data_IF_422113092485
#
_entry.id   IF_422113092485
#
_cell.length_a   1.000
_cell.length_b   1.000
_cell.length_c   1.000
_cell.angle_alpha   90.00
_cell.angle_beta   90.00
_cell.angle_gamma   90.00
#
_symmetry.space_group_name_H-M   'P 1'
#
loop_
_entity.id
_entity.type
_entity.pdbx_description
1 polymer ?
#
# COMPACT_ATOMS: atom_id res chain seq x y z
N UNK A 1 -33.14 18.05 -6.32
CA UNK A 1 -31.65 18.81 -6.37
C UNK A 1 -31.22 18.28 -5.06
N UNK A 2 -31.46 18.73 -4.10
CA UNK A 2 -31.12 18.65 -2.58
C UNK A 2 -30.31 17.41 -2.31
N UNK A 3 -31.20 16.28 -2.58
CA UNK A 3 -30.72 14.78 -2.31
C UNK A 3 -29.43 14.34 -2.80
N UNK A 4 -29.86 14.66 -4.27
CA UNK A 4 -28.49 14.23 -5.28
C UNK A 4 -27.45 14.83 -4.94
N UNK A 5 -27.10 16.41 -4.40
CA UNK A 5 -25.85 16.86 -3.67
C UNK A 5 -25.21 16.34 -2.52
N UNK A 6 -25.93 16.04 -1.99
CA UNK A 6 -26.36 14.97 -0.27
C UNK A 6 -25.46 13.61 -0.12
N UNK A 7 -25.89 13.16 -1.31
CA UNK A 7 -25.57 11.67 -1.53
C UNK A 7 -23.80 11.62 -2.13
N UNK A 8 -23.57 12.92 -3.31
CA UNK A 8 -22.23 12.51 -3.51
C UNK A 8 -21.04 13.60 -2.09
N UNK A 9 -21.89 14.28 -1.27
CA UNK A 9 -20.44 14.75 -0.47
C UNK A 9 -20.86 13.78 0.55
N UNK A 10 -20.98 12.64 0.59
CA UNK A 10 -20.61 11.16 1.94
C UNK A 10 -19.83 10.16 1.50
N UNK A 11 -19.69 10.22 -0.03
CA UNK A 11 -18.84 9.07 -0.71
C UNK A 11 -17.92 9.57 -1.04
N UNK A 12 -17.10 11.41 -1.30
CA UNK A 12 -16.09 11.84 -0.86
C UNK A 12 -14.73 11.67 -0.10
N UNK A 13 -13.62 11.27 0.25
CA UNK A 13 -12.89 11.50 0.94
C UNK A 13 -12.80 13.02 1.80
N UNK A 14 -12.73 13.98 0.85
CA UNK A 14 -12.72 15.51 1.24
C UNK A 14 -13.66 16.48 0.36
N UNK A 15 -14.23 17.33 1.17
CA UNK A 15 -14.80 18.82 0.64
C UNK A 15 -13.64 19.30 0.20
N UNK A 16 -13.58 19.60 -0.93
CA UNK A 16 -12.17 20.48 -1.94
C UNK A 16 -11.81 21.65 -1.30
N UNK A 17 -12.65 22.73 -0.82
CA UNK A 17 -12.34 23.69 -0.40
C UNK A 17 -11.74 23.79 1.25
N UNK A 18 -11.88 22.96 2.23
CA UNK A 18 -11.41 22.85 2.96
C UNK A 18 -9.94 22.04 2.87
N UNK A 19 -9.95 21.22 1.79
CA UNK A 19 -8.67 20.37 1.86
C UNK A 19 -7.79 20.91 1.56
N UNK A 20 -7.77 22.10 0.46
CA UNK A 20 -6.94 23.03 -0.18
C UNK A 20 -6.45 24.23 0.96
N UNK A 21 -7.17 24.56 1.72
CA UNK A 21 -7.45 25.46 2.70
C UNK A 21 -6.08 24.92 3.47
N UNK A 22 -6.31 23.82 4.23
CA UNK A 22 -5.71 22.79 5.44
C UNK A 22 -4.37 22.36 4.57
N UNK A 23 -4.32 22.25 3.15
CA UNK A 23 -3.25 22.48 2.92
C UNK A 23 -2.17 23.36 2.49
N UNK A 24 -2.58 24.39 2.50
CA UNK A 24 -2.10 25.36 2.42
C UNK A 24 -1.31 26.38 3.46
N UNK A 25 -2.61 26.05 4.60
CA UNK A 25 -2.01 26.30 6.16
C UNK A 25 -0.81 25.04 6.14
N UNK A 26 -0.69 23.43 5.59
CA UNK A 26 0.53 23.42 6.25
C UNK A 26 1.88 23.30 5.22
N UNK A 27 1.41 24.23 4.75
CA UNK A 27 2.87 24.81 3.66
C UNK A 27 3.98 25.65 4.67
N UNK A 28 5.12 25.70 4.76
CA UNK A 28 5.61 25.90 5.22
C UNK A 28 5.98 27.33 5.13
N UNK A 29 4.92 28.24 5.56
CA UNK A 29 5.10 30.15 5.63
C UNK A 29 5.64 30.47 7.08
N UNK A 30 6.86 30.18 7.28
CA UNK A 30 7.90 30.42 7.89
C UNK A 30 8.89 31.92 7.56
N UNK A 31 8.42 33.67 7.86
CA UNK A 31 9.30 34.20 8.39
C UNK A 31 10.44 34.32 9.06
N UNK A 32 10.47 33.55 10.33
CA UNK A 32 10.66 33.16 11.12
C UNK A 32 11.94 32.01 11.22
N UNK A 33 12.13 31.44 10.46
CA UNK A 33 13.40 30.18 9.97
C UNK A 33 14.21 31.26 9.59
N UNK A 34 14.04 32.55 8.54
CA UNK A 34 15.05 33.10 8.37
C UNK A 34 16.02 33.94 9.28
N UNK A 35 15.28 34.66 10.39
CA UNK A 35 16.30 35.14 11.36
C UNK A 35 17.04 34.24 11.99
N UNK A 36 16.98 33.39 12.19
CA UNK A 36 17.20 31.97 13.01
C UNK A 36 18.70 31.44 12.28
N UNK A 37 18.40 31.47 10.91
CA UNK A 37 19.50 30.48 9.84
C UNK A 37 20.43 31.83 9.41
N UNK A 38 20.13 33.20 9.82
CA UNK A 38 21.04 34.38 9.03
C UNK A 38 22.14 34.44 10.57
N UNK A 39 21.48 34.55 11.87
CA UNK A 39 22.42 34.79 12.91
C UNK A 39 23.25 33.56 13.35
N UNK A 40 22.87 32.01 12.14
CA UNK A 40 23.68 31.18 12.62
C UNK A 40 24.88 31.24 11.38
N UNK A 41 25.16 31.89 10.34
CA UNK A 41 26.14 31.56 9.12
C UNK A 41 25.98 30.21 8.47
N UNK A 42 24.34 29.49 8.20
CA UNK A 42 24.14 28.73 7.85
C UNK A 42 23.40 29.14 6.26
N UNK A 43 24.03 28.37 5.26
CA UNK A 43 23.49 28.60 3.87
C UNK A 43 22.44 27.59 3.62
N UNK A 44 21.19 27.88 3.65
CA UNK A 44 19.94 27.32 3.23
C UNK A 44 19.91 27.53 2.06
N UNK A 45 20.06 25.83 1.63
CA UNK A 45 19.99 26.16 -0.29
C UNK A 45 18.12 26.12 -0.15
N UNK A 46 18.15 27.77 -0.73
CA UNK A 46 16.58 28.16 -0.64
C UNK A 46 15.95 27.03 -1.82
N UNK A 47 15.03 26.26 -1.64
CA UNK A 47 14.08 25.69 -2.94
C UNK A 47 12.76 26.12 -2.78
N UNK A 48 12.75 27.35 -3.87
CA UNK A 48 11.38 27.38 -4.61
C UNK A 48 10.78 26.82 -4.41
N UNK A 49 9.52 26.47 -3.13
CA UNK A 49 8.30 25.54 -2.98
C UNK A 49 6.70 26.03 -4.05
N UNK A 50 6.33 25.56 -4.82
CA UNK A 50 5.39 26.19 -5.58
C UNK A 50 3.88 25.49 -5.44
N UNK A 51 3.03 25.91 -4.74
CA UNK A 51 1.43 25.31 -4.66
C UNK A 51 0.92 25.45 -6.20
N UNK A 52 0.51 24.07 -6.87
CA UNK A 52 -0.38 24.23 -7.92
C UNK A 52 -1.58 23.23 -7.24
N UNK A 53 -2.68 23.93 -7.56
CA UNK A 53 -4.16 23.07 -7.50
C UNK A 53 -4.15 22.35 -8.56
N UNK A 54 -3.51 22.32 -9.58
CA UNK A 54 -3.78 21.17 -10.68
C UNK A 54 -2.67 19.78 -10.44
N UNK A 55 -1.65 19.93 -9.70
CA UNK A 55 -0.75 18.54 -9.04
C UNK A 55 -1.45 17.76 -9.19
N UNK A 56 -1.05 16.47 -9.60
CA UNK A 56 -1.47 15.33 -10.01
C UNK A 56 -1.41 14.28 -8.92
N UNK A 57 -0.76 14.49 -7.55
CA UNK A 57 -0.73 14.20 -6.41
C UNK A 57 -1.89 14.62 -5.42
N UNK A 58 -2.35 16.16 -6.06
CA UNK A 58 -3.46 16.86 -5.00
C UNK A 58 -4.92 16.08 -5.55
N UNK A 59 -4.98 16.13 -7.04
CA UNK A 59 -6.15 15.33 -7.87
C UNK A 59 -6.09 13.87 -7.41
N UNK A 60 -5.10 13.21 -6.99
CA UNK A 60 -5.11 11.72 -6.53
C UNK A 60 -6.12 12.16 -5.18
N UNK A 61 -5.30 13.01 -4.61
CA UNK A 61 -6.09 13.23 -3.07
C UNK A 61 -7.33 13.11 -3.01
N UNK A 62 -7.86 14.07 -3.90
CA UNK A 62 -9.36 14.52 -4.17
C UNK A 62 -9.95 13.57 -4.44
N UNK A 63 -9.73 12.76 -5.37
CA UNK A 63 -10.22 11.48 -6.06
C UNK A 63 -10.56 10.31 -5.30
N UNK A 64 -9.63 10.46 -4.00
CA UNK A 64 -10.41 9.33 -2.79
C UNK A 64 -11.85 9.44 -2.65
N UNK A 65 -12.63 8.09 -3.18
CA UNK A 65 -13.79 7.75 -2.51
C UNK A 65 -14.15 6.80 -1.82
N UNK A 66 -15.26 6.24 -1.46
CA UNK A 66 -16.03 5.35 -0.30
C UNK A 66 -15.61 3.94 -1.16
N UNK A 67 -15.07 3.81 -2.33
CA UNK A 67 -15.08 2.95 -3.38
C UNK A 67 -13.65 2.29 -3.65
N UNK A 68 -12.47 3.05 -4.09
CA UNK A 68 -11.30 3.15 -4.27
C UNK A 68 -10.62 4.26 -3.92
N UNK A 69 -9.15 3.96 -4.05
CA UNK A 69 -8.61 5.05 -4.07
C UNK A 69 -8.16 5.55 -5.01
N UNK A 70 -8.29 5.11 -6.13
CA UNK A 70 -8.49 5.98 -7.42
C UNK A 70 -9.36 5.57 -8.47
N UNK A 71 -9.78 6.37 -9.40
CA UNK A 71 -10.67 5.46 -10.50
C UNK A 71 -10.09 4.80 -11.58
N UNK A 72 -10.93 3.74 -12.36
CA UNK A 72 -10.26 2.91 -13.05
C UNK A 72 -10.19 4.15 -14.85
N UNK A 73 -10.77 5.20 -14.97
CA UNK A 73 -10.68 5.70 -16.13
C UNK A 73 -9.86 6.99 -15.94
N UNK A 74 -9.39 7.07 -14.77
CA UNK A 74 -8.98 8.35 -14.15
C UNK A 74 -7.32 8.83 -14.68
N UNK A 75 -6.94 9.23 -15.60
CA UNK A 75 -5.41 9.93 -16.29
C UNK A 75 -4.95 10.18 -14.94
N UNK A 76 -4.88 10.97 -13.68
CA UNK A 76 -4.17 11.52 -12.93
C UNK A 76 -3.51 10.79 -12.33
N UNK A 77 -3.67 9.19 -12.02
CA UNK A 77 -2.77 7.97 -11.70
C UNK A 77 -1.96 8.14 -12.35
N UNK A 78 -1.91 7.58 -13.88
CA UNK A 78 -0.30 7.62 -14.96
C UNK A 78 0.28 8.88 -14.83
N UNK A 79 -0.23 10.33 -14.42
CA UNK A 79 0.50 11.38 -14.53
C UNK A 79 1.20 11.34 -13.07
N UNK A 80 0.94 11.14 -12.19
CA UNK A 80 1.13 11.53 -11.12
C UNK A 80 2.66 9.98 -10.53
N UNK A 81 2.41 9.17 -11.59
CA UNK A 81 3.28 8.00 -11.54
C UNK A 81 4.64 9.24 -12.14
N UNK A 82 4.19 9.40 -13.49
CA UNK A 82 5.02 10.25 -14.34
C UNK A 82 6.18 11.48 -13.18
N UNK A 83 5.27 11.79 -12.70
CA UNK A 83 6.08 13.05 -11.71
C UNK A 83 6.88 12.31 -10.52
N UNK A 84 6.43 11.16 -9.93
CA UNK A 84 7.53 10.57 -8.87
C UNK A 84 8.57 10.23 -9.48
N UNK A 85 8.65 9.86 -10.65
CA UNK A 85 9.80 9.30 -11.67
C UNK A 85 10.95 10.11 -11.49
N UNK A 86 10.80 11.64 -11.85
CA UNK A 86 11.49 12.64 -12.23
C UNK A 86 11.29 13.76 -10.94
N UNK A 87 10.48 14.19 -10.52
CA UNK A 87 10.36 15.55 -9.43
C UNK A 87 11.19 15.60 -8.87
N UNK A 88 12.09 17.04 -8.60
CA UNK A 88 13.38 17.24 -7.60
C UNK A 88 12.66 16.44 -6.46
N UNK A 89 13.31 15.78 -5.63
CA UNK A 89 13.08 15.87 -4.31
C UNK A 89 14.17 17.44 -3.27
N UNK A 90 13.61 17.63 -2.60
CA UNK A 90 13.65 19.08 -1.68
C UNK A 90 14.10 19.01 -0.21
N UNK A 91 13.43 17.74 0.30
CA UNK A 91 14.01 17.15 2.23
C UNK A 91 13.62 15.63 1.66
N UNK A 92 14.59 14.86 2.70
CA UNK A 92 14.59 13.43 3.01
C UNK A 92 14.10 13.25 4.62
N UNK A 93 13.26 12.61 4.82
CA UNK A 93 13.21 12.69 6.74
C UNK A 93 13.29 10.77 7.08
N UNK A 94 13.82 9.88 7.84
CA UNK A 94 13.61 8.62 8.14
C UNK A 94 12.45 8.67 8.70
N UNK A 95 11.18 7.93 8.50
CA UNK A 95 10.35 7.29 9.63
C UNK A 95 10.57 6.69 10.69
N UNK A 96 9.99 7.08 11.53
CA UNK A 96 10.18 6.37 13.27
C UNK A 96 9.71 5.02 13.12
N UNK A 97 8.88 5.14 12.07
CA UNK A 97 7.20 4.33 13.01
C UNK A 97 7.93 3.11 11.87
N UNK A 98 9.11 2.06 12.17
CA UNK A 98 8.68 0.74 11.49
C UNK A 98 10.16 -0.20 11.72
N UNK A 99 9.88 -1.29 11.54
CA UNK A 99 11.16 -2.19 11.38
C UNK A 99 12.60 -2.05 10.36
N UNK A 100 11.86 -1.50 9.02
CA UNK A 100 12.76 -1.49 8.06
C UNK A 100 12.96 -0.08 7.73
N UNK A 101 13.97 -0.29 7.06
CA UNK A 101 14.47 1.21 6.12
C UNK A 101 13.75 1.44 5.67
N UNK A 102 13.05 2.84 5.58
CA UNK A 102 12.44 3.22 4.70
C UNK A 102 12.12 5.23 5.21
N UNK A 103 12.46 6.19 3.79
CA UNK A 103 12.68 7.74 3.83
C UNK A 103 11.26 8.19 3.38
N UNK A 104 11.19 9.44 3.74
CA UNK A 104 9.77 9.82 3.53
C UNK A 104 10.16 11.15 2.50
N UNK A 105 10.20 11.42 1.60
CA UNK A 105 10.46 12.34 0.51
C UNK A 105 9.68 12.81 0.51
N UNK A 106 9.88 14.42 0.17
CA UNK A 106 9.18 15.50 0.22
C UNK A 106 9.51 16.23 -1.19
N UNK A 107 9.19 16.55 -2.35
CA UNK A 107 9.08 17.02 -3.68
C UNK A 107 8.81 18.79 -3.58
N UNK A 108 9.23 18.71 -4.63
CA UNK A 108 9.23 20.13 -4.94
C UNK A 108 7.91 20.80 -5.61
N UNK A 109 7.14 20.30 -5.58
CA UNK A 109 5.59 20.31 -5.85
C UNK A 109 4.73 20.19 -4.46
N UNK A 110 5.53 19.65 -3.13
CA UNK A 110 5.16 19.69 -2.14
C UNK A 110 4.88 17.67 -2.03
N UNK A 111 4.49 17.02 -3.17
CA UNK A 111 4.25 16.10 -2.93
C UNK A 111 5.03 14.80 -1.99
N UNK A 112 4.42 14.02 -1.26
CA UNK A 112 5.55 13.45 -0.50
C UNK A 112 5.20 11.59 -0.95
N UNK A 113 6.55 11.18 -1.08
CA UNK A 113 6.94 9.69 -1.39
C UNK A 113 7.16 9.03 -0.41
N UNK A 114 7.03 7.88 -0.55
CA UNK A 114 7.69 6.79 0.49
C UNK A 114 8.57 6.01 -0.28
N UNK A 115 9.71 6.32 0.02
CA UNK A 115 10.90 5.52 -0.55
C UNK A 115 11.18 4.82 0.09
N UNK A 116 11.68 3.01 -0.47
CA UNK A 116 11.66 1.68 -0.03
C UNK A 116 12.89 1.66 -0.91
N UNK A 117 14.80 1.40 -0.50
CA UNK A 117 15.35 1.13 -1.37
C UNK A 117 15.32 0.02 -1.67
N UNK A 118 16.06 -0.59 -2.62
CA UNK A 118 16.30 -1.79 -3.02
C UNK A 118 17.16 -3.01 -2.14
N UNK A 119 17.31 -3.90 -1.42
CA UNK A 119 18.24 -4.42 -0.83
C UNK A 119 18.16 -5.62 -1.03
N UNK A 120 17.44 -6.48 -1.95
CA UNK A 120 17.62 -7.98 -2.79
C UNK A 120 18.24 -7.56 -4.53
N UNK A 121 18.66 -8.63 -4.49
CA UNK A 121 18.71 -9.04 -6.29
C UNK A 121 16.98 -9.66 -6.72
N UNK A 122 16.46 -9.32 -8.40
CA UNK A 122 15.75 -9.58 -8.65
C UNK A 122 15.25 -11.56 -8.17
N UNK A 123 16.70 -12.08 -9.00
CA UNK A 123 16.45 -13.15 -9.13
C UNK A 123 16.38 -13.75 -7.26
N UNK A 124 16.59 -13.33 -6.66
CA UNK A 124 17.04 -14.14 -4.92
C UNK A 124 15.38 -14.16 -4.35
N UNK A 125 15.50 -15.18 -4.10
CA UNK A 125 13.92 -16.02 -3.08
C UNK A 125 14.70 -16.04 -2.21
N UNK A 126 13.61 -15.25 -0.92
CA UNK A 126 13.65 -16.20 0.24
C UNK A 126 14.14 -17.12 0.92
N UNK A 127 15.41 -17.76 1.41
CA UNK A 127 14.82 -19.32 1.50
C UNK A 127 14.11 -19.18 2.42
N UNK A 128 13.84 -21.26 2.93
CA UNK A 128 13.05 -21.59 3.04
C UNK A 128 12.75 -21.79 4.62
N UNK A 129 13.97 -21.39 5.41
CA UNK A 129 14.53 -21.60 7.02
C UNK A 129 13.86 -19.90 6.84
N UNK A 130 13.73 -18.94 6.43
CA UNK A 130 13.49 -17.66 6.36
C UNK A 130 12.00 -17.66 7.49
N UNK A 131 11.59 -17.13 8.23
CA UNK A 131 10.20 -16.57 8.59
C UNK A 131 9.53 -15.44 8.31
N UNK A 132 8.65 -15.47 7.77
CA UNK A 132 7.93 -14.48 7.14
C UNK A 132 8.18 -12.48 7.99
N UNK A 133 8.08 -13.11 9.29
CA UNK A 133 8.72 -11.72 9.90
C UNK A 133 9.96 -11.24 9.75
N UNK A 134 10.66 -12.23 9.57
CA UNK A 134 12.25 -11.82 9.23
C UNK A 134 12.22 -11.08 7.75
N UNK A 135 11.68 -11.84 6.89
CA UNK A 135 12.24 -11.48 5.57
C UNK A 135 12.24 -10.06 5.00
N UNK A 136 12.97 -9.94 4.08
CA UNK A 136 13.75 -8.61 3.55
C UNK A 136 12.55 -7.65 3.06
N UNK A 137 11.90 -6.52 3.11
CA UNK A 137 11.61 -5.63 2.26
C UNK A 137 11.87 -5.54 1.07
N UNK A 138 11.14 -5.73 -0.37
CA UNK A 138 11.24 -5.46 -1.58
C UNK A 138 10.59 -4.73 -2.59
N UNK A 139 11.45 -3.63 -2.96
CA UNK A 139 11.03 -2.61 -3.36
C UNK A 139 10.33 -2.49 -4.54
N UNK A 140 10.76 -3.90 -5.84
CA UNK A 140 9.95 -3.92 -6.86
C UNK A 140 8.72 -4.96 -6.33
N UNK A 141 8.45 -5.71 -5.42
CA UNK A 141 7.15 -6.17 -4.44
C UNK A 141 5.97 -4.72 -4.49
N UNK A 142 6.68 -3.60 -3.70
CA UNK A 142 5.62 -2.80 -3.85
C UNK A 142 5.16 -2.51 -5.35
N UNK A 143 5.94 -2.52 -6.25
CA UNK A 143 5.54 -1.92 -7.63
C UNK A 143 4.92 -2.69 -8.39
N UNK A 144 5.19 -4.05 -7.95
CA UNK A 144 4.48 -5.14 -8.77
C UNK A 144 3.05 -5.20 -8.19
N UNK A 145 3.06 -5.13 -6.61
CA UNK A 145 1.90 -4.86 -6.27
C UNK A 145 0.88 -3.78 -6.62
N UNK A 146 1.17 -2.59 -6.83
CA UNK A 146 0.64 -1.48 -7.37
C UNK A 146 0.00 -1.85 -8.54
N UNK A 147 0.64 -2.61 -9.37
CA UNK A 147 -0.05 -3.07 -10.91
C UNK A 147 -0.48 -3.92 -10.64
N UNK A 148 -0.30 -5.32 -9.87
CA UNK A 148 -1.23 -6.41 -9.73
C UNK A 148 -2.92 -5.89 -9.48
N UNK A 149 -2.84 -4.75 -8.34
CA UNK A 149 -4.00 -4.39 -7.60
C UNK A 149 -4.99 -3.68 -8.68
N UNK A 150 -4.23 -2.96 -9.65
CA UNK A 150 -4.89 -2.30 -10.83
C UNK A 150 -5.67 -3.25 -11.78
N UNK A 151 -4.79 -4.33 -12.16
CA UNK A 151 -5.30 -5.35 -12.95
C UNK A 151 -6.44 -5.85 -12.63
N UNK A 152 -6.15 -6.15 -11.20
CA UNK A 152 -7.51 -7.16 -10.59
C UNK A 152 -8.46 -5.98 -10.39
N UNK A 153 -8.45 -4.81 -10.50
CA UNK A 153 -9.23 -3.90 -10.69
C UNK A 153 -10.13 -3.72 -9.04
N UNK A 154 -9.01 -3.98 -7.88
CA UNK A 154 -8.89 -3.38 -6.87
C UNK A 154 -9.46 -2.33 -6.31
N UNK A 155 -7.80 -1.21 -7.14
CA UNK A 155 -7.53 -0.09 -6.54
C UNK A 155 -7.41 0.32 -5.05
N UNK A 156 -6.78 -0.18 -4.44
CA UNK A 156 -6.33 -0.19 -3.10
C UNK A 156 -5.23 0.07 -2.65
N UNK A 157 -4.22 -0.21 -3.81
CA UNK A 157 -2.68 -0.03 -3.28
C UNK A 157 -2.49 1.66 -3.71
N UNK A 158 -1.70 2.44 -2.58
CA UNK A 158 -1.24 3.60 -3.38
C UNK A 158 -0.44 3.69 -4.51
N UNK A 159 -0.38 4.47 -5.54
CA UNK A 159 -0.02 4.80 -6.62
C UNK A 159 1.83 4.75 -6.61
N UNK A 160 2.35 3.50 -7.00
CA UNK A 160 3.77 2.91 -6.79
C UNK A 160 4.58 2.93 -7.61
N UNK A 161 5.83 4.17 -8.05
CA UNK A 161 6.55 3.87 -9.05
C UNK A 161 7.99 3.19 -8.48
N UNK A 162 9.34 2.75 -9.90
CA UNK A 162 10.26 2.82 -9.50
C UNK A 162 10.96 3.79 -10.02
N UNK A 163 12.17 4.16 -9.31
CA UNK A 163 13.41 5.32 -9.74
C UNK A 163 14.93 5.29 -9.17
N UNK A 164 15.70 5.12 -9.63
CA UNK A 164 16.85 5.45 -9.42
C UNK A 164 17.04 6.74 -8.68
N UNK A 165 17.74 6.79 -7.27
CA UNK A 165 17.49 7.92 -6.81
C UNK A 165 19.11 8.25 -6.35
N UNK A 166 19.89 9.58 -6.61
CA UNK A 166 21.00 9.81 -6.47
C UNK A 166 20.97 9.91 -4.74
N UNK A 167 21.33 9.02 -4.06
CA UNK A 167 21.37 9.12 -2.65
C UNK A 167 21.86 10.43 -2.07
N UNK A 168 23.21 10.41 -2.70
CA UNK A 168 23.82 11.62 -2.26
C UNK A 168 23.03 13.16 -2.46
N UNK A 169 22.98 13.20 -3.47
CA UNK A 169 22.21 14.37 -4.06
C UNK A 169 20.63 14.82 -3.52
N UNK A 170 20.12 13.88 -3.39
CA UNK A 170 18.72 13.19 -3.03
C UNK A 170 18.02 13.05 -2.04
N UNK A 171 19.56 12.49 -1.09
CA UNK A 171 18.80 12.57 0.10
C UNK A 171 19.92 12.81 1.58
N UNK A 172 21.17 12.60 1.26
CA UNK A 172 22.25 13.37 1.97
C UNK A 172 22.28 14.95 2.15
N UNK A 173 22.30 15.54 0.87
CA UNK A 173 22.67 16.70 0.69
C UNK A 173 21.31 17.66 1.35
N UNK A 174 20.09 17.13 1.03
CA UNK A 174 18.53 17.68 1.41
C UNK A 174 17.98 17.38 2.29
N UNK A 175 18.48 16.10 3.44
CA UNK A 175 18.19 15.77 4.56
C UNK A 175 18.39 17.06 5.89
N UNK A 176 17.59 17.43 6.41
CA UNK A 176 17.82 18.59 7.79
C UNK A 176 17.71 17.76 9.45
N UNK A 177 17.29 15.89 8.97
CA UNK A 177 17.40 14.98 10.01
C UNK A 177 18.69 14.98 10.37
N UNK A 178 19.29 15.21 11.32
CA UNK A 178 20.37 14.78 11.98
C UNK A 178 20.98 13.18 12.10
N UNK A 179 19.84 12.56 12.43
CA UNK A 179 19.77 11.16 12.70
C UNK A 179 19.72 10.10 11.40
N UNK A 180 19.19 10.72 10.16
CA UNK A 180 19.29 10.58 9.05
C UNK A 180 20.91 10.71 8.30
N UNK A 181 21.07 11.83 8.76
CA UNK A 181 22.67 12.58 7.93
C UNK A 181 23.72 11.81 8.84
N UNK A 182 23.66 11.43 10.29
CA UNK A 182 24.67 10.45 10.92
C UNK A 182 25.31 9.31 10.30
N UNK A 183 23.94 8.25 9.80
CA UNK A 183 24.17 6.83 9.71
C UNK A 183 24.63 7.07 7.76
N UNK A 184 24.87 8.22 7.38
CA UNK A 184 25.99 7.82 6.32
C UNK A 184 27.13 7.36 5.87
N UNK A 185 27.76 6.62 5.14
CA UNK A 185 29.03 6.61 5.08
C UNK A 185 29.64 5.95 3.94
N UNK A 186 30.90 5.98 3.36
CA UNK A 186 31.20 5.21 2.53
C UNK A 186 31.71 4.11 2.75
N UNK A 187 31.57 3.14 1.75
CA UNK A 187 31.47 1.35 1.79
C UNK A 187 33.60 1.44 1.23
N UNK A 188 33.81 0.29 1.76
CA UNK A 188 35.27 0.16 1.57
C UNK A 188 35.25 0.18 -0.48
N UNK A 189 34.14 -0.25 -1.05
CA UNK A 189 34.02 -0.34 -2.50
C UNK A 189 33.96 1.22 -2.99
N UNK A 190 34.22 2.17 -1.92
CA UNK A 190 34.34 3.34 -2.10
C UNK A 190 32.45 3.91 -3.33
N UNK A 191 31.28 3.02 -2.45
CA UNK A 191 29.95 3.44 -2.74
C UNK A 191 29.46 4.24 -1.64
N UNK A 192 28.33 5.29 -1.74
CA UNK A 192 27.99 5.77 -0.60
C UNK A 192 27.12 4.69 -0.19
N UNK A 193 26.48 4.56 1.33
CA UNK A 193 25.55 3.99 2.12
C UNK A 193 25.21 4.53 3.16
N UNK A 194 24.38 3.91 3.54
CA UNK A 194 23.43 4.96 4.40
C UNK A 194 22.56 3.35 5.48
N UNK A 195 21.96 3.22 6.85
CA UNK A 195 21.21 2.67 7.00
C UNK A 195 20.06 3.26 7.83
N UNK A 196 18.92 2.92 8.39
CA UNK A 196 18.64 3.05 9.66
C UNK A 196 18.86 2.97 10.89
N UNK A 197 18.47 3.80 11.86
CA UNK A 197 18.57 3.46 13.56
C UNK A 197 17.49 2.87 13.36
N UNK A 198 16.77 1.53 13.50
CA UNK A 198 15.82 0.69 14.17
C UNK A 198 15.76 -0.63 14.67
N UNK A 199 14.87 -1.30 15.22
CA UNK A 199 14.76 -2.18 16.31
C UNK A 199 15.38 -3.60 15.84
N UNK A 200 15.19 -4.01 14.56
CA UNK A 200 15.55 -5.08 13.81
C UNK A 200 16.30 -5.00 12.69
N UNK A 201 16.47 -4.42 11.35
CA UNK A 201 17.16 -4.59 10.64
C UNK A 201 18.28 -3.30 10.32
N UNK A 202 19.18 -2.99 10.95
CA UNK A 202 19.33 -1.33 11.15
C UNK A 202 20.88 -1.35 11.63
N UNK A 203 21.34 -2.14 10.91
CA UNK A 203 22.86 -2.29 11.17
C UNK A 203 23.62 -1.80 9.97
N UNK A 204 24.80 -1.40 10.53
CA UNK A 204 25.69 -1.57 9.06
C UNK A 204 25.46 -2.59 7.99
N UNK A 205 25.44 -3.56 8.45
CA UNK A 205 25.53 -5.07 7.69
C UNK A 205 23.99 -5.20 7.32
N UNK A 206 23.46 -4.09 7.39
CA UNK A 206 22.36 -4.52 6.39
C UNK A 206 21.86 -2.76 6.10
N UNK A 207 22.90 -2.16 5.39
CA UNK A 207 22.85 -0.56 5.11
C UNK A 207 22.43 -1.13 3.54
N UNK A 208 22.10 0.04 2.47
CA UNK A 208 21.66 0.15 1.52
C UNK A 208 22.41 0.87 0.93
N UNK A 209 23.37 0.99 -0.62
CA UNK A 209 24.58 1.31 -1.17
C UNK A 209 23.84 1.67 -2.50
N UNK A 210 24.49 3.18 -2.45
CA UNK A 210 24.83 3.05 -4.10
C UNK A 210 25.67 2.34 -5.33
N UNK A 211 25.65 2.96 -6.34
CA UNK A 211 26.71 2.61 -7.50
C UNK A 211 27.25 3.35 -7.92
N UNK A 212 28.17 4.31 -7.99
CA UNK A 212 28.33 4.59 -6.37
C UNK A 212 27.39 5.63 -5.15
N UNK A 213 26.68 6.43 -6.01
CA UNK A 213 26.04 7.18 -5.81
C UNK A 213 24.30 6.98 -5.97
N UNK A 214 24.06 6.55 -7.12
CA UNK A 214 22.40 5.85 -7.56
C UNK A 214 22.11 4.62 -6.96
N UNK A 215 20.69 4.69 -6.13
CA UNK A 215 20.38 3.55 -5.75
C UNK A 215 19.12 3.04 -6.16
N UNK A 216 18.50 2.42 -6.54
CA UNK A 216 17.21 1.99 -7.25
C UNK A 216 16.16 1.81 -5.93
N UNK A 217 14.93 2.36 -6.20
CA UNK A 217 13.76 1.94 -5.03
C UNK A 217 12.32 2.52 -5.24
N UNK A 218 11.63 1.93 -4.84
CA UNK A 218 10.45 2.33 -5.20
C UNK A 218 10.02 3.57 -3.87
N UNK A 219 8.86 4.31 -4.97
CA UNK A 219 8.41 5.12 -4.67
C UNK A 219 6.96 5.02 -4.36
N UNK A 220 6.28 4.92 -3.41
CA UNK A 220 4.89 5.11 -2.82
C UNK A 220 4.01 6.31 -3.19
N UNK A 221 3.44 6.69 -3.35
CA UNK A 221 2.47 8.24 -3.01
C UNK A 221 2.16 7.87 -1.94
N UNK A 222 2.33 9.15 -1.00
CA UNK A 222 1.59 8.98 0.26
C UNK A 222 0.12 9.45 -0.35
N UNK A 223 -0.60 8.71 1.13
CA UNK A 223 -2.05 8.94 1.88
C UNK A 223 -2.30 10.25 2.01
N UNK A 224 -3.26 11.09 2.43
CA UNK A 224 -3.58 11.91 2.67
C UNK A 224 -3.34 12.43 4.70
N UNK A 225 -2.63 13.01 5.08
CA UNK A 225 -2.33 13.18 6.50
C UNK A 225 -3.12 12.63 7.24
N UNK A 226 -2.66 12.16 8.41
CA UNK A 226 -4.00 11.47 9.37
C UNK A 226 -4.60 12.36 10.14
N UNK A 227 -4.11 13.79 10.41
CA UNK A 227 -4.67 15.06 10.96
C UNK A 227 -6.07 15.28 9.73
N UNK A 228 -5.77 14.97 8.55
CA UNK A 228 -7.15 15.55 7.63
C UNK A 228 -7.81 14.17 6.88
N UNK A 229 -7.01 12.94 7.02
CA UNK A 229 -7.61 11.98 6.34
C UNK A 229 -7.57 10.85 7.94
N UNK A 230 -7.95 10.89 8.77
CA UNK A 230 -7.64 9.28 10.31
C UNK A 230 -7.85 8.68 9.41
N UNK A 231 -7.03 7.33 9.93
CA UNK A 231 -7.06 5.82 9.32
C UNK A 231 -7.29 5.08 10.55
N UNK A 232 -7.85 4.24 10.88
CA UNK A 232 -7.53 2.79 11.66
C UNK A 232 -7.22 1.89 11.10
N UNK A 233 -6.12 1.48 12.54
CA UNK A 233 -5.75 0.08 11.75
C UNK A 233 -6.18 -1.21 12.80
N UNK A 234 -6.51 -2.14 11.94
CA UNK A 234 -6.90 -2.82 12.50
C UNK A 234 -6.41 -4.05 12.24
N UNK A 235 -6.01 -5.58 13.48
CA UNK A 235 -5.67 -6.65 13.38
C UNK A 235 -6.34 -7.65 12.10
N UNK A 236 -5.68 -8.39 11.40
CA UNK A 236 -6.54 -8.98 10.11
C UNK A 236 -6.58 -10.36 11.38
N UNK A 237 -8.23 -11.08 11.58
CA UNK A 237 -8.76 -12.04 12.30
C UNK A 237 -7.56 -13.29 11.72
N UNK A 238 -7.17 -12.94 10.40
CA UNK A 238 -6.14 -14.15 10.13
C UNK A 238 -4.80 -13.94 10.06
N UNK A 239 -4.04 -13.25 10.76
CA UNK A 239 -2.98 -12.27 11.52
C UNK A 239 -2.91 -13.63 12.06
N UNK A 240 -0.59 -13.76 11.42
CA UNK A 240 -0.06 -14.85 12.04
C UNK A 240 0.53 -14.80 13.56
N UNK A 241 0.96 -15.86 14.15
CA UNK A 241 1.91 -15.73 15.18
C UNK A 241 3.19 -15.31 14.83
N UNK A 242 3.38 -13.79 15.35
CA UNK A 242 5.05 -13.85 15.17
C UNK A 242 5.71 -14.36 16.33
N UNK A 243 5.89 -15.51 16.64
CA UNK A 243 6.48 -16.18 17.17
C UNK A 243 7.36 -17.92 16.32
N UNK A 244 7.97 -18.10 16.74
CA UNK A 244 8.84 -19.31 15.72
C UNK A 244 8.28 -20.25 16.30
N UNK A 245 6.77 -20.68 17.19
CA UNK A 245 6.34 -22.02 17.77
C UNK A 245 4.90 -21.74 18.16
N UNK A 246 4.97 -20.34 17.91
CA UNK A 246 3.28 -20.02 18.08
C UNK A 246 2.63 -20.90 16.70
N UNK A 247 0.65 -21.08 17.11
CA UNK A 247 0.01 -21.33 15.86
C UNK A 247 -0.82 -20.74 16.42
N UNK A 248 -1.72 -20.07 15.10
CA UNK A 248 -3.03 -19.09 15.40
C UNK A 248 -4.37 -20.11 15.85
N UNK A 249 -5.63 -19.42 15.76
CA UNK A 249 -6.41 -20.56 16.30
C UNK A 249 -7.14 -20.83 14.57
N UNK A 250 -7.22 -19.50 13.81
CA UNK A 250 -6.99 -19.98 12.15
C UNK A 250 -6.39 -21.27 11.87
N UNK A 251 -5.10 -21.73 12.02
CA UNK A 251 -4.33 -22.50 11.88
C UNK A 251 -5.04 -23.95 12.17
N UNK A 252 -5.26 -24.03 13.27
CA UNK A 252 -5.59 -25.52 13.93
C UNK A 252 -7.38 -25.63 13.97
N UNK A 253 -8.61 -24.83 13.90
CA UNK A 253 -10.02 -24.95 14.17
C UNK A 253 -10.50 -24.42 12.50
N UNK A 254 -10.86 -25.42 11.56
CA UNK A 254 -11.13 -25.33 10.28
C UNK A 254 -12.98 -24.66 10.66
N UNK A 255 -13.47 -24.68 11.38
CA UNK A 255 -14.61 -23.83 11.70
C UNK A 255 -14.74 -22.44 12.24
N UNK A 256 -13.44 -22.35 12.30
CA UNK A 256 -13.44 -20.35 12.92
C UNK A 256 -13.51 -19.28 12.29
N UNK A 257 -14.08 -19.40 10.53
CA UNK A 257 -14.87 -18.71 9.98
C UNK A 257 -16.21 -17.99 10.28
N UNK A 258 -16.54 -19.58 11.04
CA UNK A 258 -18.23 -19.74 11.41
C UNK A 258 -18.42 -18.51 12.55
N UNK A 259 -17.35 -18.46 13.67
CA UNK A 259 -17.23 -17.72 14.50
C UNK A 259 -17.06 -16.13 13.91
N UNK A 260 -16.11 -15.57 13.24
CA UNK A 260 -15.54 -14.54 12.67
C UNK A 260 -17.27 -14.19 11.81
N UNK A 261 -17.96 -14.91 11.03
CA UNK A 261 -19.16 -14.55 10.55
C UNK A 261 -19.76 -13.77 11.69
N UNK A 262 -19.98 -14.01 12.78
CA UNK A 262 -20.86 -13.35 13.74
C UNK A 262 -20.27 -12.19 14.79
N UNK A 263 -19.30 -11.94 14.55
CA UNK A 263 -18.58 -10.70 15.29
C UNK A 263 -18.58 -9.52 14.29
N UNK A 264 -19.04 -8.47 14.54
CA UNK A 264 -18.78 -7.30 14.42
C UNK A 264 -17.22 -6.72 14.34
N UNK A 265 -16.89 -6.31 13.42
CA UNK A 265 -17.54 -5.97 11.98
C UNK A 265 -17.84 -6.66 10.40
N UNK A 266 -17.46 -7.66 11.18
CA UNK A 266 -17.67 -8.89 10.10
C UNK A 266 -18.65 -9.71 9.80
N UNK A 267 -20.07 -9.45 10.47
CA UNK A 267 -20.69 -10.09 10.58
C UNK A 267 -21.69 -9.41 9.91
N UNK A 268 -21.51 -7.87 9.04
CA UNK A 268 -22.37 -6.72 7.81
C UNK A 268 -21.93 -6.39 6.88
N UNK A 269 -22.43 -5.31 6.44
CA UNK A 269 -21.94 -5.07 5.19
C UNK A 269 -20.95 -6.09 4.57
N UNK A 270 -19.65 -5.20 3.67
CA UNK A 270 -18.82 -5.68 2.81
C UNK A 270 -17.45 -6.23 3.51
N UNK A 271 -17.09 -6.11 4.89
CA UNK A 271 -16.20 -5.89 5.45
C UNK A 271 -15.25 -7.56 4.99
N UNK A 272 -15.83 -8.42 5.43
CA UNK A 272 -15.24 -9.99 5.23
C UNK A 272 -15.00 -10.25 4.01
N UNK A 273 -15.76 -9.74 2.83
CA UNK A 273 -15.59 -9.72 1.27
C UNK A 273 -14.62 -9.05 0.97
N UNK A 274 -14.26 -7.92 1.81
CA UNK A 274 -12.91 -7.20 1.34
C UNK A 274 -11.71 -7.91 1.92
N UNK A 275 -12.07 -8.55 3.24
CA UNK A 275 -10.79 -9.44 3.85
C UNK A 275 -10.31 -10.15 2.98
N UNK A 276 -11.26 -11.16 2.05
CA UNK A 276 -10.99 -11.92 1.48
C UNK A 276 -10.63 -11.66 -0.16
N UNK A 277 -10.66 -10.71 -0.49
CA UNK A 277 -10.41 -9.69 -2.17
C UNK A 277 -9.47 -9.81 -1.55
N UNK A 278 -8.88 -8.88 -0.32
CA UNK A 278 -7.18 -8.85 0.35
C UNK A 278 -6.53 -10.04 0.84
N UNK A 279 -7.23 -10.95 0.90
CA UNK A 279 -6.26 -12.60 1.23
C UNK A 279 -6.12 -13.13 -0.43
N UNK A 280 -7.02 -12.87 -1.47
CA UNK A 280 -6.18 -13.39 -3.06
C UNK A 280 -5.56 -12.78 -3.05
N UNK A 281 -5.60 -11.57 -3.69
CA UNK A 281 -4.34 -10.36 -3.53
C UNK A 281 -3.48 -10.82 -2.83
N UNK A 282 -2.84 -10.89 -1.20
CA UNK A 282 -2.06 -11.58 -0.58
C UNK A 282 -1.23 -12.96 -1.06
N UNK A 283 -1.92 -13.74 -1.40
CA UNK A 283 -1.64 -15.14 -2.15
C UNK A 283 -1.17 -15.08 -3.71
N UNK A 284 -1.71 -14.09 -4.41
CA UNK A 284 -1.42 -14.24 -5.66
C UNK A 284 0.01 -14.00 -5.40
N UNK A 285 0.46 -12.57 -4.40
CA UNK A 285 2.01 -12.11 -4.60
C UNK A 285 2.64 -13.05 -3.41
N UNK A 286 1.97 -13.92 -2.74
CA UNK A 286 2.97 -14.84 -1.83
C UNK A 286 3.16 -13.52 -0.32
N UNK A 287 2.23 -12.57 -0.25
CA UNK A 287 2.70 -12.14 1.12
C UNK A 287 1.69 -13.07 1.98
N UNK A 288 2.91 -13.12 3.09
CA UNK A 288 2.56 -14.08 5.03
C UNK A 288 2.39 -12.59 5.49
N UNK A 289 2.86 -11.47 5.59
CA UNK A 289 2.71 -10.65 6.25
C UNK A 289 1.39 -9.39 6.97
N UNK A 290 0.43 -9.68 6.49
CA UNK A 290 -1.07 -8.99 6.30
C UNK A 290 -1.55 -8.76 7.90
N UNK A 291 -0.58 -8.78 9.21
CA UNK A 291 -0.93 -8.41 10.17
C UNK A 291 -2.22 -7.60 10.68
N UNK A 292 -2.22 -6.65 9.85
CA UNK A 292 -3.10 -5.65 10.04
C UNK A 292 -3.77 -4.71 8.51
N UNK A 293 -5.07 -4.43 8.58
CA UNK A 293 -5.05 -3.58 7.41
C UNK A 293 -5.86 -1.81 7.98
N UNK A 294 -5.54 -0.96 7.02
CA UNK A 294 -6.19 0.21 7.54
C UNK A 294 -7.81 0.70 6.61
N UNK A 295 -8.32 1.64 7.15
CA UNK A 295 -9.68 2.22 6.79
C UNK A 295 -9.56 3.51 6.64
N UNK A 296 -10.35 4.27 6.37
CA UNK A 296 -10.49 5.70 6.37
C UNK A 296 -11.74 5.79 7.43
N UNK A 297 -11.41 6.51 7.74
CA UNK A 297 -12.78 6.47 9.86
C UNK A 297 -13.87 7.29 8.79
N UNK A 298 -13.39 7.70 8.13
CA UNK A 298 -14.69 9.02 7.80
C UNK A 298 -16.06 7.73 6.75
N UNK A 299 -15.54 6.66 6.25
CA UNK A 299 -15.99 5.74 5.20
C UNK A 299 -16.60 4.51 6.19
N UNK A 300 -16.32 4.11 7.30
CA UNK A 300 -17.09 3.63 8.43
C UNK A 300 -16.34 2.20 8.03
N UNK A 301 -17.22 1.34 8.80
CA UNK A 301 -17.46 -0.56 8.46
C UNK A 301 -17.44 -0.39 6.88
N UNK A 302 -18.43 -0.29 6.20
CA UNK A 302 -18.44 -0.15 4.67
C UNK A 302 -17.39 0.72 3.85
N UNK A 303 -16.21 0.94 4.12
CA UNK A 303 -15.16 1.54 3.82
C UNK A 303 -14.38 0.15 3.13
N UNK A 304 -13.58 0.95 1.90
CA UNK A 304 -12.76 -0.52 1.50
C UNK A 304 -11.26 -0.39 2.50
N UNK A 305 -10.63 -1.82 2.30
CA UNK A 305 -9.93 -1.92 2.69
C UNK A 305 -8.41 -1.44 1.94
N UNK A 306 -7.46 -0.58 2.66
CA UNK A 306 -6.09 -0.10 2.25
C UNK A 306 -5.30 -1.40 1.96
N UNK A 307 -4.56 -1.83 1.09
CA UNK A 307 -3.68 -3.25 0.98
C UNK A 307 -2.04 -2.43 0.85
N UNK A 308 -1.86 -1.64 2.09
CA UNK A 308 -0.72 -0.80 2.15
C UNK A 308 0.48 -2.10 2.75
N UNK A 309 1.59 -1.85 2.30
CA UNK A 309 3.07 -2.73 3.01
C UNK A 309 2.72 -4.02 2.12
N UNK A 310 3.48 -3.64 1.08
CA UNK A 310 3.08 -5.11 0.13
C UNK A 310 4.86 -5.61 -0.27
N UNK A 311 5.92 -5.23 0.53
CA UNK A 311 7.39 -5.12 0.17
C UNK A 311 7.69 -6.42 0.34
N UNK A 312 6.98 -7.21 0.92
CA UNK A 312 6.84 -8.57 1.18
C UNK A 312 6.48 -9.74 0.63
N UNK A 313 6.03 -9.04 -0.53
CA UNK A 313 5.47 -10.06 -1.65
C UNK A 313 6.80 -10.54 -2.33
N UNK A 314 6.11 -11.40 -3.35
CA UNK A 314 6.62 -11.78 -4.47
C UNK A 314 8.82 -12.05 -3.68
N UNK A 315 8.45 -12.99 -2.60
CA UNK A 315 9.91 -13.43 -2.00
C UNK A 315 10.14 -14.95 -2.58
N UNK A 316 9.39 -15.44 -3.01
CA UNK A 316 9.49 -16.52 -3.39
C UNK A 316 8.45 -17.29 -4.30
N UNK A 317 9.18 -17.84 -5.74
CA UNK A 317 8.22 -18.27 -7.18
C UNK A 317 8.11 -19.17 -7.11
N UNK A 318 9.08 -20.19 -6.40
CA UNK A 318 8.99 -21.75 -6.45
C UNK A 318 7.84 -22.22 -5.46
N UNK A 319 7.70 -21.49 -4.54
CA UNK A 319 6.35 -21.60 -2.91
C UNK A 319 5.30 -21.23 -3.18
N UNK A 320 4.36 -21.89 -3.22
CA UNK A 320 2.72 -20.87 -3.42
C UNK A 320 2.31 -21.32 -1.63
N UNK A 321 2.21 -20.33 -0.79
CA UNK A 321 1.61 -20.44 0.80
C UNK A 321 0.10 -20.65 0.68
N UNK A 322 -0.49 -21.75 0.73
CA UNK A 322 -1.91 -21.94 0.45
C UNK A 322 -2.59 -21.60 1.82
N UNK A 323 -1.95 -21.47 3.16
CA UNK A 323 -2.63 -20.55 4.03
C UNK A 323 -2.93 -19.55 4.00
N UNK A 324 -2.15 -18.53 3.28
CA UNK A 324 -2.80 -17.28 2.54
C UNK A 324 -4.13 -17.32 2.40
N UNK A 325 -4.83 -18.48 1.74
CA UNK A 325 -6.37 -18.83 1.27
C UNK A 325 -6.92 -19.14 2.16
N UNK A 326 -6.50 -19.19 3.50
CA UNK A 326 -7.68 -19.35 4.51
C UNK A 326 -8.71 -19.00 4.62
N UNK A 327 -8.53 -17.42 4.61
CA UNK A 327 -10.10 -16.85 4.81
C UNK A 327 -10.77 -17.18 3.49
N UNK A 328 -10.58 -17.43 2.17
CA UNK A 328 -11.40 -17.63 1.15
C UNK A 328 -11.76 -19.29 1.32
N UNK A 329 -11.12 -19.97 1.51
CA UNK A 329 -11.00 -21.60 1.65
C UNK A 329 -12.28 -21.95 3.19
N UNK A 330 -11.99 -21.01 4.15
CA UNK A 330 -12.68 -21.53 5.91
C UNK A 330 -14.52 -20.95 5.39
N UNK A 331 -13.98 -19.04 4.91
CA UNK A 331 -15.61 -18.43 4.84
C UNK A 331 -16.60 -18.95 3.57
N UNK A 332 -15.66 -19.58 2.66
CA UNK A 332 -16.49 -20.08 1.35
C UNK A 332 -17.38 -19.34 0.91
N UNK A 333 -17.03 -17.44 0.60
CA UNK A 333 -17.69 -16.85 -0.37
C UNK A 333 -16.60 -16.02 -0.54
N UNK A 334 -17.18 -15.20 -1.53
CA UNK A 334 -16.03 -14.31 -2.85
C UNK A 334 -17.42 -13.53 -3.41
N UNK A 335 -16.86 -12.14 -3.55
CA UNK A 335 -17.54 -11.17 -4.53
C UNK A 335 -17.67 -11.68 -6.19
N UNK A 336 -19.07 -11.61 -6.54
CA UNK A 336 -19.41 -11.65 -8.52
C UNK A 336 -18.48 -10.79 -9.33
N UNK A 337 -17.86 -9.95 -8.50
CA UNK A 337 -16.84 -9.16 -9.57
C UNK A 337 -15.71 -9.61 -9.30
N UNK A 338 -15.10 -9.85 -8.11
CA UNK A 338 -13.88 -10.59 -8.34
C UNK A 338 -13.38 -11.75 -8.53
N UNK A 339 -14.57 -12.50 -8.85
CA UNK A 339 -14.51 -14.06 -9.08
C UNK A 339 -14.48 -13.83 -10.75
N UNK A 340 -15.70 -12.58 -11.39
CA UNK A 340 -15.31 -13.15 -12.83
C UNK A 340 -14.20 -12.47 -13.86
N UNK A 341 -13.80 -11.43 -13.13
CA UNK A 341 -12.04 -10.89 -12.96
C UNK A 341 -11.04 -11.88 -13.09
N UNK A 342 -11.00 -12.90 -11.73
CA UNK A 342 -10.27 -13.73 -11.87
C UNK A 342 -10.41 -14.86 -13.00
N UNK A 343 -11.55 -15.10 -13.00
CA UNK A 343 -11.91 -16.18 -14.79
C UNK A 343 -11.55 -15.24 -15.45
N UNK A 344 -11.52 -13.96 -15.71
CA UNK A 344 -11.07 -13.35 -17.51
C UNK A 344 -9.95 -13.46 -17.21
N UNK A 345 -8.73 -13.36 -16.50
CA UNK A 345 -7.48 -13.43 -16.31
C UNK A 345 -6.98 -14.63 -16.68
N UNK A 346 -7.75 -15.81 -16.54
CA UNK A 346 -7.10 -17.45 -16.26
C UNK A 346 -7.38 -17.42 -18.07
N UNK A 347 -8.16 -16.69 -19.34
CA UNK A 347 -8.03 -16.91 -20.41
C UNK A 347 -6.89 -16.60 -20.93
N UNK A 348 -6.51 -17.61 -21.99
CA UNK A 348 -5.54 -17.19 -22.43
C UNK A 348 -5.62 -15.99 -23.60
N UNK A 349 -6.11 -15.27 -23.76
CA UNK A 349 -6.23 -14.04 -24.20
C UNK A 349 -6.24 -12.72 -23.24
N UNK A 350 -6.15 -13.03 -21.90
CA UNK A 350 -6.42 -11.94 -21.09
C UNK A 350 -5.09 -12.83 -19.79
N UNK A 351 -4.29 -13.58 -20.21
CA UNK A 351 -3.38 -14.79 -19.06
C UNK A 351 -2.38 -13.33 -18.54
N UNK A 352 -3.27 -13.57 -17.20
CA UNK A 352 -2.50 -12.58 -15.84
C UNK A 352 -1.06 -12.31 -16.00
N UNK A 353 -0.09 -13.28 -16.16
CA UNK A 353 1.01 -12.75 -16.54
C UNK A 353 1.18 -12.36 -17.66
N UNK A 354 0.57 -12.15 -18.63
CA UNK A 354 1.15 -11.43 -19.99
C UNK A 354 0.79 -10.24 -19.79
N UNK A 355 -0.82 -9.76 -19.33
CA UNK A 355 -0.97 -8.04 -18.81
C UNK A 355 -0.26 -7.79 -17.54
N UNK A 356 0.56 -8.83 -16.44
CA UNK A 356 1.26 -8.17 -15.65
C UNK A 356 2.51 -7.67 -16.39
N UNK A 357 3.06 -8.21 -17.26
CA UNK A 357 4.73 -8.17 -18.02
C UNK A 357 4.27 -6.72 -18.56
N UNK A 358 2.98 -6.60 -19.35
CA UNK A 358 2.77 -5.43 -20.11
C UNK A 358 2.89 -4.05 -19.33
N UNK A 359 1.51 -3.91 -18.41
CA UNK A 359 1.67 -3.13 -17.09
C UNK A 359 2.92 -2.80 -16.74
N UNK A 360 3.95 -3.65 -16.24
CA UNK A 360 5.23 -3.43 -15.72
C UNK A 360 6.23 -2.91 -16.42
N UNK A 361 5.91 -3.19 -18.23
CA UNK A 361 7.18 -2.65 -18.96
C UNK A 361 7.07 -1.00 -19.17
N UNK A 362 5.15 -0.26 -18.47
CA UNK A 362 5.90 0.71 -18.53
C UNK A 362 7.01 1.69 -17.04
N UNK A 363 7.43 0.55 -16.25
CA UNK A 363 8.30 1.21 -15.23
C UNK A 363 9.42 1.42 -15.63
N UNK A 364 10.42 2.71 -14.84
CA UNK A 364 12.06 2.84 -15.45
C UNK A 364 12.67 1.81 -14.69
N UNK A 365 12.64 0.94 -14.22
CA UNK A 365 13.09 -0.14 -12.84
C UNK A 365 13.06 -1.28 -13.69
N UNK A 366 12.46 -1.43 -15.05
CA UNK A 366 11.87 -2.91 -16.20
C UNK A 366 13.42 -3.51 -16.04
N UNK A 367 13.28 -5.02 -16.05
CA UNK A 367 12.17 -6.05 -15.79
C UNK A 367 11.64 -5.20 -14.00
N UNK A 368 10.61 -5.14 -13.76
CA UNK A 368 10.38 -5.49 -12.16
C UNK A 368 9.84 -7.12 -11.83
N UNK A 369 9.58 -7.78 -12.11
CA UNK A 369 9.84 -9.10 -12.01
C UNK A 369 10.43 -9.99 -12.98
N UNK A 370 10.71 -11.22 -12.23
CA UNK A 370 11.37 -11.92 -13.48
C UNK A 370 10.26 -13.05 -13.88
N UNK A 371 10.78 -13.43 -14.84
CA UNK A 371 9.71 -14.40 -15.36
C UNK A 371 8.87 -15.62 -14.72
N UNK A 372 9.88 -16.29 -13.86
CA UNK A 372 9.34 -17.31 -12.82
C UNK A 372 8.07 -16.53 -11.94
N UNK A 373 8.52 -15.53 -11.57
CA UNK A 373 7.18 -15.01 -10.53
C UNK A 373 5.75 -14.32 -11.62
N UNK A 374 6.22 -14.34 -12.62
CA UNK A 374 4.97 -13.74 -13.75
C UNK A 374 4.97 -14.95 -13.73
N UNK A 375 4.79 -16.44 -14.48
CA UNK A 375 4.56 -17.72 -14.13
C UNK A 375 3.70 -18.00 -12.83
N UNK A 376 4.31 -17.96 -11.59
CA UNK A 376 3.68 -18.19 -10.46
C UNK A 376 2.59 -17.52 -10.41
N UNK A 377 2.59 -16.51 -10.70
CA UNK A 377 0.48 -15.42 -10.70
C UNK A 377 -0.09 -16.14 -11.09
N UNK A 378 -0.28 -17.16 -12.95
CA UNK A 378 -0.55 -17.86 -12.90
C UNK A 378 -1.16 -19.08 -12.76
N UNK A 379 -0.40 -19.55 -12.35
CA UNK A 379 -0.27 -20.71 -11.23
C UNK A 379 -1.04 -20.85 -9.94
N UNK A 380 -1.06 -19.65 -9.05
CA UNK A 380 -1.36 -19.05 -7.89
C UNK A 380 -3.07 -18.54 -8.59
N UNK A 381 -3.29 -18.27 -9.55
CA UNK A 381 -4.82 -17.62 -10.25
C UNK A 381 -5.41 -19.10 -9.78
N UNK A 382 -5.02 -19.98 -10.87
CA UNK A 382 -5.70 -21.22 -10.84
C UNK A 382 -5.71 -22.10 -9.52
N UNK A 383 -4.92 -21.72 -8.00
CA UNK A 383 -5.34 -22.25 -7.38
C UNK A 383 -6.58 -21.50 -6.21
N UNK A 384 -6.78 -19.95 -6.69
CA UNK A 384 -7.84 -19.38 -6.43
C UNK A 384 -9.08 -20.13 -6.78
N UNK A 385 -9.35 -20.04 -8.11
CA UNK A 385 -10.39 -20.61 -8.48
C UNK A 385 -10.72 -22.34 -8.58
N UNK A 386 -9.46 -22.97 -8.19
CA UNK A 386 -9.86 -23.77 -6.89
C UNK A 386 -10.63 -24.43 -6.45
N UNK A 387 -9.67 -23.01 -5.38
CA UNK A 387 -10.61 -23.02 -3.95
C UNK A 387 -11.95 -22.35 -4.18
N UNK A 388 -12.61 -21.52 -4.60
CA UNK A 388 -13.87 -21.50 -4.97
C UNK A 388 -14.70 -22.27 -6.16
N UNK A 389 -14.06 -23.32 -6.88
CA UNK A 389 -14.92 -24.35 -7.15
C UNK A 389 -15.03 -25.87 -6.27
N UNK A 390 -14.56 -25.84 -5.25
CA UNK A 390 -14.54 -26.40 -3.92
C UNK A 390 -15.36 -26.06 -3.04
N UNK A 391 -15.44 -24.68 -2.62
CA UNK A 391 -16.70 -24.11 -2.31
C UNK A 391 -18.33 -24.11 -2.53
N UNK A 392 -18.03 -23.88 -4.30
CA UNK A 392 -19.39 -23.75 -4.89
C UNK A 392 -19.61 -25.53 -5.07
N UNK A 393 -18.94 -26.36 -5.26
CA UNK A 393 -19.50 -27.91 -5.02
C UNK A 393 -19.50 -28.42 -3.28
N UNK A 394 -19.21 -27.39 -2.40
CA UNK A 394 -19.42 -27.88 -1.34
C UNK A 394 -21.16 -26.90 -0.93
N UNK A 395 -21.20 -26.41 -1.34
CA UNK A 395 -22.10 -25.17 -0.64
C UNK A 395 -23.77 -24.67 -1.64
N UNK A 396 -23.15 -24.75 -2.54
CA UNK A 396 -23.91 -24.06 -3.80
C UNK A 396 -23.34 -22.76 -4.22
N UNK A 397 -24.17 -22.55 -5.37
CA UNK A 397 -23.19 -21.17 -6.20
C UNK A 397 -23.66 -20.04 -5.35
N UNK A 398 -25.40 -19.96 -5.23
CA UNK A 398 -25.68 -18.70 -4.38
C UNK A 398 -25.21 -18.51 -2.58
N UNK A 399 -24.79 -19.28 -2.00
CA UNK A 399 -24.05 -19.62 -1.00
C UNK A 399 -22.48 -19.02 -0.94
N UNK A 400 -22.04 -19.02 -2.07
CA UNK A 400 -20.39 -18.56 -2.42
C UNK A 400 -20.44 -17.87 -2.66
N UNK A 401 -21.19 -17.00 -4.20
CA UNK A 401 -21.32 -15.90 -4.79
C UNK A 401 -21.44 -14.82 -4.07
N UNK A 402 -21.32 -13.75 -3.52
CA UNK A 402 -22.03 -12.68 -3.11
C UNK A 402 -22.36 -11.70 -4.49
N UNK A 403 -23.42 -11.04 -4.52
CA UNK A 403 -23.46 -9.85 -5.12
C UNK A 403 -22.82 -8.92 -4.52
N UNK A 404 -22.05 -8.12 -5.14
CA UNK A 404 -21.31 -7.23 -4.65
C UNK A 404 -22.73 -6.09 -4.33
N UNK A 405 -22.38 -5.27 -2.73
CA UNK A 405 -23.42 -4.66 -2.32
C UNK A 405 -22.78 -3.29 -2.54
N UNK A 406 -23.86 -2.94 -3.44
CA UNK A 406 -24.01 -1.27 -4.24
C UNK A 406 -24.91 -0.05 -2.93
N UNK A 407 -25.33 -0.67 -2.25
CA UNK A 407 -26.22 0.59 -1.39
C UNK A 407 -25.48 0.42 0.06
N UNK A 408 -25.42 2.08 0.37
CA UNK A 408 -24.96 2.53 1.85
C UNK A 408 -26.28 2.12 2.68
N UNK A 409 -25.93 1.51 4.00
CA UNK A 409 -27.20 1.43 4.94
C UNK A 409 -27.06 2.45 6.00
N UNK A 410 -26.54 3.49 5.19
CA UNK A 410 -27.15 4.79 6.39
C UNK A 410 -28.34 5.44 5.74
N UNK A 411 -29.89 5.23 5.96
CA UNK A 411 -30.56 6.00 6.25
C UNK A 411 -30.03 6.43 7.40
N UNK A 412 -29.80 8.23 7.18
CA UNK A 412 -29.92 9.06 8.51
C UNK A 412 -30.70 8.82 9.91
N UNK A 413 -30.42 8.23 10.43
CA UNK A 413 -30.89 8.40 12.25
C UNK A 413 -30.63 9.69 12.50
N UNK A 414 -31.20 10.56 12.13
CA UNK A 414 -31.22 11.80 13.77
C UNK A 414 -30.81 11.30 15.03
N UNK A 415 -29.86 11.73 15.30
CA UNK A 415 -29.25 11.73 16.82
C UNK A 415 -30.40 12.56 17.72
N UNK A 416 -31.60 11.54 17.98
CA UNK A 416 -32.37 12.29 18.64
C UNK A 416 -31.55 12.38 20.30
N UNK A 417 -31.47 13.33 20.86
CA UNK A 417 -31.10 13.45 22.22
C UNK A 417 -31.43 12.10 22.89
N UNK A 418 -29.58 12.04 23.80
CA UNK A 418 -29.87 11.33 25.05
C UNK A 418 -30.05 12.28 26.06
N UNK A 419 -31.47 12.63 26.75
CA UNK A 419 -31.55 13.44 28.03
C UNK A 419 -30.37 13.07 29.04
N UNK A 420 -29.80 13.78 29.42
CA UNK A 420 -29.00 13.88 31.14
C UNK A 420 -30.37 14.01 31.76
N UNK A 421 -30.50 13.26 32.40
CA UNK A 421 -31.22 12.63 33.77
C UNK A 421 -30.17 11.90 34.74
N UNK A 422 -30.06 12.61 35.91
CA UNK A 422 -29.02 12.56 37.28
C UNK A 422 -27.97 11.62 37.06
#
# INVERSE_FOLDING_TARGET
MQRKHMLYTVNILFNSSSYILITLRCLPVSPYQHEAAALANITVTKHEVTYDPDASWLKFHLGINRYALYSRDDPTVLQLIKDMQSMTVISAVVKPSGHHLKLALKMRNLAKAMFKPMRQQRDEETPEDVFYFVDLQRHNAEIAAFHLDRILDFRRVPPVVGRLVNITSEVLKVTQNEDLRAVFFTSPANNTCFFAKCLYMCKTEYAACGSPDLLEGSLSAYLPGLSIAPRISIPSPWMRSYTFTGREEWEVNPFYCDTIKQQYPYNSGNRLLNIIDMSIFDFLIGNMDRHHYEIFTKFGDEGFLLHLDNARGFGKHAKDELSILSPLSQCCMIKQSTLLRLQLLAQSEFRLSDVMRESLQEDSLRPILTEPHLLALDRRLQKVLRVVHRCVRRLGKDEVITKDFVKSTVTPKAATDGTMQR
#
